data_IF_220935611454
#
_entry.id   IF_220935611454
#
_cell.length_a   1.000
_cell.length_b   1.000
_cell.length_c   1.000
_cell.angle_alpha   90.00
_cell.angle_beta   90.00
_cell.angle_gamma   90.00
#
_symmetry.space_group_name_H-M   'P 1'
#
loop_
_entity.id
_entity.type
_entity.pdbx_description
1 polymer ?
#
# COMPACT_ATOMS: atom_id res chain seq x y z
N UNK A 1 34.14 -41.02 -65.62
CA UNK A 1 33.29 -40.76 -64.18
C UNK A 1 33.80 -39.19 -63.67
N UNK A 2 33.18 -38.04 -64.09
CA UNK A 2 33.70 -36.61 -63.63
C UNK A 2 33.22 -36.56 -62.51
N UNK A 3 34.00 -35.93 -61.75
CA UNK A 3 33.19 -35.37 -59.98
C UNK A 3 32.59 -34.18 -60.13
N UNK A 4 31.12 -34.22 -59.78
CA UNK A 4 30.25 -33.00 -59.33
C UNK A 4 30.95 -32.19 -58.65
N UNK A 5 31.46 -31.19 -59.15
CA UNK A 5 31.76 -29.70 -58.37
C UNK A 5 30.83 -29.15 -57.16
N UNK A 6 30.80 -29.22 -56.21
CA UNK A 6 30.11 -28.44 -55.46
C UNK A 6 29.43 -26.90 -54.92
N UNK A 7 29.49 -26.02 -55.95
CA UNK A 7 29.65 -24.37 -55.83
C UNK A 7 28.75 -24.55 -54.94
N UNK A 8 29.46 -24.08 -53.98
CA UNK A 8 28.80 -23.22 -52.24
C UNK A 8 27.99 -22.03 -53.24
N UNK A 9 26.76 -22.02 -53.16
CA UNK A 9 26.44 -21.02 -53.24
C UNK A 9 26.40 -19.56 -52.03
N UNK A 10 27.60 -18.57 -52.81
CA UNK A 10 27.90 -17.46 -51.66
C UNK A 10 26.52 -16.98 -51.22
N UNK A 11 26.25 -16.84 -50.10
CA UNK A 11 25.14 -15.65 -50.05
C UNK A 11 25.32 -14.19 -50.15
N UNK A 12 24.30 -13.46 -51.04
CA UNK A 12 24.09 -12.33 -51.53
C UNK A 12 24.15 -11.35 -50.09
N UNK A 13 24.81 -10.47 -50.08
CA UNK A 13 25.08 -9.19 -48.71
C UNK A 13 23.47 -8.90 -48.18
N UNK A 14 23.05 -8.74 -49.14
CA UNK A 14 21.60 -8.24 -48.60
C UNK A 14 20.72 -9.59 -47.39
N UNK A 15 21.09 -10.80 -47.79
CA UNK A 15 20.62 -12.01 -47.13
C UNK A 15 21.59 -12.08 -45.71
N UNK A 16 22.77 -11.99 -45.64
CA UNK A 16 23.61 -11.38 -44.90
C UNK A 16 23.25 -10.71 -43.81
N UNK A 17 22.89 -9.42 -44.02
CA UNK A 17 21.95 -8.26 -43.46
C UNK A 17 20.85 -8.58 -42.61
N UNK A 18 19.59 -9.30 -43.63
CA UNK A 18 19.02 -9.56 -43.08
C UNK A 18 18.93 -10.76 -41.66
N UNK A 19 19.51 -11.54 -41.91
CA UNK A 19 20.30 -12.86 -41.36
C UNK A 19 20.78 -12.40 -39.56
N UNK A 20 21.69 -10.82 -40.10
CA UNK A 20 21.90 -10.33 -38.16
C UNK A 20 20.80 -9.41 -38.02
N UNK A 21 20.03 -8.80 -38.86
CA UNK A 21 18.83 -8.02 -37.93
C UNK A 21 18.03 -9.13 -37.38
N UNK A 22 17.93 -10.46 -37.98
CA UNK A 22 16.61 -11.71 -37.12
C UNK A 22 17.84 -11.88 -36.58
N UNK A 23 19.49 -12.08 -35.70
CA UNK A 23 19.98 -12.40 -34.73
C UNK A 23 19.86 -11.43 -33.59
N UNK A 24 19.80 -10.10 -34.23
CA UNK A 24 19.63 -9.50 -33.08
C UNK A 24 18.50 -9.09 -32.34
N UNK A 25 17.03 -9.20 -33.43
CA UNK A 25 15.99 -9.06 -33.09
C UNK A 25 15.80 -10.19 -31.84
N UNK A 26 15.62 -11.54 -32.32
CA UNK A 26 16.34 -12.29 -31.37
C UNK A 26 16.64 -12.24 -30.12
N UNK A 27 17.79 -12.08 -30.18
CA UNK A 27 18.78 -11.62 -28.90
C UNK A 27 17.86 -10.52 -28.46
N UNK A 28 17.71 -9.65 -28.44
CA UNK A 28 16.45 -9.00 -28.02
C UNK A 28 15.54 -9.67 -27.10
N UNK A 29 14.60 -10.19 -28.12
CA UNK A 29 13.22 -10.78 -27.51
C UNK A 29 13.70 -12.08 -26.33
N UNK A 30 15.17 -12.60 -26.40
CA UNK A 30 15.36 -13.74 -25.37
C UNK A 30 16.05 -12.64 -24.30
N UNK A 31 16.60 -11.47 -24.31
CA UNK A 31 16.92 -10.65 -23.38
C UNK A 31 15.78 -9.97 -22.22
N UNK A 32 14.46 -9.59 -23.37
CA UNK A 32 13.49 -9.01 -22.66
C UNK A 32 12.66 -10.36 -22.06
N UNK A 33 12.61 -11.64 -22.80
CA UNK A 33 11.63 -12.38 -21.74
C UNK A 33 12.59 -12.94 -20.78
N UNK A 34 13.82 -13.01 -20.73
CA UNK A 34 14.60 -13.55 -19.45
C UNK A 34 14.65 -12.59 -18.76
N UNK A 35 14.12 -11.08 -18.87
CA UNK A 35 13.98 -9.93 -17.78
C UNK A 35 12.92 -10.06 -17.09
N UNK A 36 11.97 -10.31 -18.14
CA UNK A 36 10.32 -10.26 -17.73
C UNK A 36 10.50 -11.78 -16.82
N UNK A 37 10.86 -13.03 -16.72
CA UNK A 37 10.86 -13.88 -16.37
C UNK A 37 11.52 -13.88 -15.17
N UNK A 38 12.87 -13.08 -14.98
CA UNK A 38 13.44 -13.02 -13.82
C UNK A 38 12.34 -12.22 -13.09
N UNK A 39 11.92 -10.75 -13.34
CA UNK A 39 11.40 -10.01 -12.49
C UNK A 39 9.45 -10.74 -12.08
N UNK A 40 9.32 -11.74 -12.45
CA UNK A 40 7.90 -12.42 -12.21
C UNK A 40 8.70 -13.51 -10.95
N UNK A 41 9.75 -14.20 -11.66
CA UNK A 41 10.08 -15.20 -10.35
C UNK A 41 10.43 -14.19 -9.04
N UNK A 42 10.86 -13.35 -9.22
CA UNK A 42 11.33 -11.95 -7.69
C UNK A 42 10.23 -11.63 -7.59
N UNK A 43 9.21 -11.26 -7.95
CA UNK A 43 7.84 -10.82 -7.35
C UNK A 43 7.17 -12.15 -6.70
N UNK A 44 7.10 -13.52 -7.11
CA UNK A 44 6.24 -14.50 -6.63
C UNK A 44 7.31 -14.53 -5.39
N UNK A 45 8.70 -15.05 -5.29
CA UNK A 45 9.53 -15.03 -4.00
C UNK A 45 9.12 -13.95 -3.03
N UNK A 46 8.88 -12.54 -3.77
CA UNK A 46 8.48 -11.39 -2.84
C UNK A 46 7.36 -11.59 -2.03
N UNK A 47 6.39 -12.06 -3.03
CA UNK A 47 4.91 -12.10 -2.15
C UNK A 47 4.66 -13.48 -1.21
N UNK A 48 5.75 -14.18 -1.91
CA UNK A 48 5.58 -15.61 -0.57
C UNK A 48 6.46 -15.09 0.77
N UNK A 49 7.79 -13.93 0.74
CA UNK A 49 8.52 -13.57 1.63
C UNK A 49 7.88 -12.84 2.88
N UNK A 50 6.44 -11.87 1.97
CA UNK A 50 6.12 -10.60 2.73
C UNK A 50 4.64 -11.75 3.17
N UNK A 51 3.87 -12.04 2.62
CA UNK A 51 3.00 -13.46 3.01
C UNK A 51 3.27 -14.55 3.98
N UNK A 52 4.70 -15.02 4.27
CA UNK A 52 5.17 -15.68 5.30
C UNK A 52 4.43 -15.00 7.06
N UNK A 53 4.35 -14.47 6.91
CA UNK A 53 3.58 -13.39 8.27
C UNK A 53 2.20 -14.15 8.54
N UNK A 54 1.29 -13.82 6.81
CA UNK A 54 0.04 -14.53 6.98
C UNK A 54 -0.15 -16.16 7.53
N UNK A 55 0.40 -17.17 6.82
CA UNK A 55 0.51 -18.10 7.09
C UNK A 55 0.86 -18.98 8.62
N UNK A 56 1.70 -17.95 9.51
CA UNK A 56 2.21 -17.98 10.62
C UNK A 56 1.34 -17.02 11.46
N UNK A 57 0.44 -16.56 11.05
CA UNK A 57 -1.18 -15.63 11.69
C UNK A 57 -2.50 -16.35 11.19
N UNK A 58 -2.24 -17.63 10.51
CA UNK A 58 -3.88 -17.57 9.85
C UNK A 58 -4.44 -18.53 11.20
N UNK A 59 -5.67 -18.50 11.20
CA UNK A 59 -6.69 -19.53 12.06
C UNK A 59 -6.34 -20.78 11.85
N UNK A 60 -6.27 -22.05 12.51
CA UNK A 60 -5.84 -23.26 12.18
C UNK A 60 -7.04 -23.93 11.46
N UNK A 61 -7.79 -23.80 11.34
CA UNK A 61 -8.90 -23.73 10.38
C UNK A 61 -9.13 -23.76 8.61
N UNK A 62 -8.17 -22.68 8.80
CA UNK A 62 -7.70 -23.24 7.40
C UNK A 62 -6.27 -24.06 7.16
N UNK A 63 -6.27 -24.61 7.91
CA UNK A 63 -4.55 -25.19 7.50
C UNK A 63 -5.07 -26.98 7.11
N UNK A 64 -6.12 -26.74 6.62
CA UNK A 64 -6.47 -28.60 6.40
C UNK A 64 -6.66 -28.66 5.38
N UNK A 65 -6.10 -27.59 4.69
CA UNK A 65 -6.32 -27.92 2.90
C UNK A 65 -4.57 -27.86 2.04
N UNK A 66 -3.53 -28.12 2.84
CA UNK A 66 -2.39 -27.75 2.25
C UNK A 66 -1.53 -29.32 2.57
N UNK A 67 -1.82 -30.22 2.38
CA UNK A 67 -1.64 -31.79 2.68
C UNK A 67 -1.75 -32.52 1.28
N UNK A 68 -0.91 -32.25 -0.18
CA UNK A 68 -0.37 -32.90 -1.11
C UNK A 68 0.37 -31.82 -1.80
N UNK A 69 1.31 -32.22 -2.07
CA UNK A 69 2.86 -32.07 -3.48
C UNK A 69 1.80 -32.03 -4.66
N UNK A 70 1.31 -31.14 -5.09
CA UNK A 70 0.48 -30.64 -6.33
C UNK A 70 1.66 -30.29 -7.73
N UNK A 71 1.64 -31.02 -8.64
CA UNK A 71 2.59 -30.49 -9.94
C UNK A 71 1.60 -29.00 -10.48
N UNK A 72 2.69 -28.11 -9.89
CA UNK A 72 2.10 -26.97 -10.68
C UNK A 72 0.73 -26.94 -11.54
N UNK A 73 -0.24 -26.52 -11.39
CA UNK A 73 -1.70 -26.31 -12.20
C UNK A 73 -1.21 -24.80 -13.11
N UNK A 74 -1.16 -25.27 -14.32
CA UNK A 74 -1.55 -23.66 -15.55
C UNK A 74 -1.91 -22.57 -14.64
N UNK A 75 -1.32 -21.55 -14.79
CA UNK A 75 -1.97 -19.94 -14.06
C UNK A 75 -3.35 -20.16 -15.09
N UNK A 76 -4.53 -20.30 -13.49
CA UNK A 76 -5.68 -20.42 -13.46
C UNK A 76 -6.10 -18.65 -13.77
N UNK A 77 -7.08 -18.66 -14.88
CA UNK A 77 -7.67 -17.47 -14.98
C UNK A 77 -8.53 -16.86 -14.24
N UNK A 78 -8.91 -15.56 -13.68
CA UNK A 78 -9.24 -15.12 -12.41
C UNK A 78 -10.42 -15.52 -12.72
N UNK A 79 -11.24 -16.40 -11.53
CA UNK A 79 -12.14 -16.77 -10.99
C UNK A 79 -13.43 -15.33 -10.39
N UNK A 80 -14.57 -15.66 -10.39
CA UNK A 80 -15.78 -14.47 -10.07
C UNK A 80 -15.39 -14.51 -8.47
N UNK A 81 -14.84 -15.26 -7.85
CA UNK A 81 -14.24 -15.00 -6.44
C UNK A 81 -13.31 -14.30 -6.52
N UNK A 82 -12.38 -13.84 -7.05
CA UNK A 82 -10.97 -13.45 -7.56
C UNK A 82 -11.66 -11.62 -7.53
N UNK A 83 -12.75 -11.58 -8.44
CA UNK A 83 -13.08 -9.95 -8.61
C UNK A 83 -14.54 -9.91 -7.41
N UNK A 84 -14.27 -10.27 -6.21
CA UNK A 84 -15.05 -9.81 -5.31
C UNK A 84 -14.62 -8.39 -4.53
N UNK A 85 -15.38 -7.45 -4.37
CA UNK A 85 -14.96 -6.42 -3.20
C UNK A 85 -14.15 -6.69 -2.41
N UNK A 86 -13.44 -6.22 -1.37
CA UNK A 86 -12.78 -6.50 -0.42
C UNK A 86 -12.35 -5.20 0.38
N UNK A 87 -11.79 -5.28 1.55
CA UNK A 87 -11.19 -4.24 2.53
C UNK A 87 -9.98 -4.54 2.64
N UNK A 88 -9.22 -2.99 2.93
CA UNK A 88 -7.92 -3.52 3.28
C UNK A 88 -8.00 -2.41 4.92
N UNK A 89 -6.91 -2.37 5.78
CA UNK A 89 -6.54 -1.63 6.74
C UNK A 89 -4.85 -1.35 6.20
N UNK A 90 -5.00 -0.33 5.27
CA UNK A 90 -3.50 0.00 5.73
C UNK A 90 -2.92 0.83 6.62
N UNK A 91 -1.42 0.60 7.10
CA UNK A 91 -0.61 0.70 8.14
C UNK A 91 0.42 1.31 8.27
N UNK A 92 0.98 2.47 8.43
CA UNK A 92 1.97 2.92 8.65
C UNK A 92 2.42 3.15 9.97
N UNK A 93 3.87 2.38 10.26
CA UNK A 93 4.63 2.48 11.63
C UNK A 93 5.94 2.92 11.84
N UNK A 94 6.17 3.61 12.90
CA UNK A 94 7.23 4.29 12.74
C UNK A 94 8.41 3.03 13.80
N UNK A 95 9.05 1.92 13.24
CA UNK A 95 9.96 1.32 13.85
C UNK A 95 11.17 1.28 13.58
N UNK A 96 11.90 3.23 14.14
CA UNK A 96 13.28 3.23 13.85
C UNK A 96 13.90 2.84 14.92
N UNK A 97 15.03 2.27 15.25
CA UNK A 97 16.07 2.01 16.14
C UNK A 97 16.11 3.08 16.75
N UNK A 98 15.88 3.37 18.35
CA UNK A 98 16.63 4.90 19.15
C UNK A 98 14.85 5.28 19.42
N UNK A 99 13.85 5.03 18.62
CA UNK A 99 12.39 5.49 18.87
C UNK A 99 11.67 5.41 20.62
N UNK A 100 12.94 4.08 21.12
CA UNK A 100 11.82 3.69 22.35
C UNK A 100 10.75 2.82 21.61
N UNK A 101 11.11 2.30 20.79
CA UNK A 101 10.36 0.58 20.73
C UNK A 101 8.56 1.38 20.61
N UNK A 102 8.13 2.34 19.94
CA UNK A 102 6.48 2.41 20.18
C UNK A 102 6.16 1.75 18.54
N UNK A 103 5.74 1.01 18.56
CA UNK A 103 4.52 0.34 17.30
C UNK A 103 3.57 0.89 17.27
N UNK A 104 3.51 2.07 17.21
CA UNK A 104 2.23 3.07 17.35
C UNK A 104 2.27 3.36 15.68
N UNK A 105 0.93 3.16 15.29
CA UNK A 105 0.52 3.62 13.58
C UNK A 105 0.19 4.64 13.57
N UNK A 106 1.36 5.61 12.89
CA UNK A 106 1.16 6.67 12.39
C UNK A 106 0.86 7.42 11.58
N UNK A 107 -0.06 6.29 10.45
CA UNK A 107 -0.73 6.46 9.69
C UNK A 107 -1.83 5.16 9.62
N UNK A 108 -2.84 5.42 9.26
CA UNK A 108 -4.38 4.55 9.17
C UNK A 108 -4.77 4.73 7.95
N UNK A 109 -4.95 3.89 7.27
CA UNK A 109 -6.56 3.96 6.04
C UNK A 109 -6.84 3.02 5.85
N UNK A 110 -8.57 3.11 5.90
CA UNK A 110 -9.37 2.03 5.52
C UNK A 110 -9.99 2.30 4.19
N UNK A 111 -9.65 1.06 3.37
CA UNK A 111 -9.99 1.39 2.06
C UNK A 111 -11.08 -0.01 1.87
N UNK A 112 -11.69 0.34 0.55
CA UNK A 112 -12.80 -0.57 -0.11
C UNK A 112 -12.24 -0.72 -1.72
N UNK A 113 -11.92 -1.62 -1.68
CA UNK A 113 -11.86 -1.85 -3.33
C UNK A 113 -12.90 -2.68 -4.37
N UNK A 114 -13.43 -2.47 -5.09
CA UNK A 114 -14.25 -3.22 -5.70
C UNK A 114 -13.35 -3.41 -7.41
N UNK A 115 -13.35 -4.43 -7.72
CA UNK A 115 -12.76 -4.90 -8.84
C UNK A 115 -13.78 -4.81 -10.13
N UNK A 116 -15.19 -5.08 -10.21
CA UNK A 116 -16.20 -4.87 -11.25
C UNK A 116 -16.60 -3.50 -11.37
N UNK A 117 -16.13 -2.96 -10.21
CA UNK A 117 -16.88 -1.45 -10.26
C UNK A 117 -15.67 -0.28 -11.18
N UNK A 118 -14.83 -1.17 -10.84
CA UNK A 118 -13.00 -0.58 -11.31
C UNK A 118 -12.97 0.87 -10.17
N UNK A 119 -13.44 0.72 -9.23
CA UNK A 119 -13.47 1.77 -8.13
C UNK A 119 -12.67 1.25 -7.15
N UNK A 120 -12.61 2.51 -6.20
CA UNK A 120 -11.87 2.31 -4.71
C UNK A 120 -12.33 3.39 -4.02
N UNK A 121 -12.32 3.25 -2.45
CA UNK A 121 -12.75 4.19 -1.85
C UNK A 121 -12.20 4.16 -0.91
N UNK A 122 -11.35 5.44 0.68
CA UNK A 122 -10.52 5.59 1.07
C UNK A 122 -10.74 6.47 2.24
N UNK A 123 -10.75 6.09 3.90
CA UNK A 123 -10.61 6.90 4.52
C UNK A 123 -9.53 6.77 5.28
N UNK A 124 -8.91 7.97 5.73
CA UNK A 124 -7.61 8.11 6.80
C UNK A 124 -7.90 8.66 8.24
N UNK A 125 -7.50 7.50 9.13
CA UNK A 125 -7.90 7.57 10.39
C UNK A 125 -6.89 8.14 11.09
N UNK A 126 -7.40 9.38 11.83
CA UNK A 126 -6.45 10.19 12.81
C UNK A 126 -5.64 9.16 13.68
N UNK A 127 -4.75 9.03 13.97
CA UNK A 127 -3.64 8.52 14.74
C UNK A 127 -4.35 8.62 16.28
N UNK A 128 -4.84 10.50 16.60
CA UNK A 128 -4.92 10.58 17.74
C UNK A 128 -6.57 10.63 17.54
N UNK A 129 -7.34 10.25 16.67
CA UNK A 129 -9.05 9.92 17.25
C UNK A 129 -9.36 9.11 18.69
N UNK A 130 -10.19 9.79 18.88
CA UNK A 130 -10.79 9.10 20.56
C UNK A 130 -11.49 7.36 19.84
N UNK A 131 -11.00 6.57 20.83
CA UNK A 131 -11.51 5.28 20.51
C UNK A 131 -11.97 4.67 21.95
N UNK A 132 -12.99 4.33 21.88
CA UNK A 132 -13.31 3.89 23.38
C UNK A 132 -13.94 2.18 23.20
N UNK A 133 -12.99 1.41 23.88
CA UNK A 133 -13.45 -0.03 24.04
C UNK A 133 -13.73 -0.37 25.55
N UNK A 134 -14.95 -1.38 25.45
CA UNK A 134 -15.39 -1.60 26.65
C UNK A 134 -14.49 -2.46 27.83
N UNK A 135 -13.32 -3.03 27.61
CA UNK A 135 -12.60 -4.16 27.78
C UNK A 135 -11.09 -3.60 28.77
N UNK A 136 -10.96 -2.07 27.55
CA UNK A 136 -9.59 -1.14 27.36
C UNK A 136 -9.56 -0.18 27.76
N UNK A 137 -10.73 0.65 27.89
CA UNK A 137 -10.97 1.92 28.27
C UNK A 137 -11.21 2.52 26.96
N UNK A 138 -10.26 4.09 27.05
CA UNK A 138 -10.36 5.01 25.88
C UNK A 138 -8.83 5.40 25.58
N UNK A 139 -8.81 5.13 24.31
CA UNK A 139 -7.63 5.25 23.87
C UNK A 139 -7.17 5.86 22.55
N UNK A 140 -6.14 6.40 22.03
CA UNK A 140 -6.07 7.02 20.55
C UNK A 140 -6.25 5.61 19.26
N UNK A 141 -6.36 5.93 18.63
CA UNK A 141 -6.54 5.26 17.37
C UNK A 141 -5.61 4.39 17.48
N UNK A 142 -3.90 4.93 16.93
CA UNK A 142 -3.03 4.46 16.89
C UNK A 142 -2.20 3.05 18.53
N UNK A 143 -3.07 3.28 19.37
CA UNK A 143 -2.91 2.31 20.66
C UNK A 143 -2.93 1.15 20.22
N UNK A 144 -4.45 0.84 19.27
CA UNK A 144 -4.39 -0.69 19.46
C UNK A 144 -3.68 -1.37 18.60
N UNK A 145 -3.19 -1.24 17.64
CA UNK A 145 -2.26 -2.22 17.29
C UNK A 145 -1.06 -2.46 17.68
N UNK A 146 -0.55 -1.25 18.84
CA UNK A 146 0.93 -1.86 19.43
C UNK A 146 0.55 -2.90 20.68
N UNK A 147 -0.91 -2.35 21.11
CA UNK A 147 -1.51 -3.00 22.39
C UNK A 147 -1.84 -4.50 21.85
N UNK A 148 -2.30 -4.86 20.90
CA UNK A 148 -2.27 -6.32 20.37
C UNK A 148 -1.13 -7.26 19.91
N UNK A 149 -0.21 -6.17 19.69
CA UNK A 149 0.92 -6.74 19.52
C UNK A 149 2.04 -7.12 20.41
N UNK A 150 1.86 -6.51 21.55
CA UNK A 150 2.70 -6.68 22.58
C UNK A 150 1.54 -8.07 23.32
N UNK A 151 0.35 -8.23 23.42
CA UNK A 151 0.01 -9.05 23.84
C UNK A 151 0.12 -10.80 23.31
N UNK A 152 -0.17 -10.29 22.04
CA UNK A 152 -0.05 -11.47 20.94
C UNK A 152 0.51 -10.77 19.41
N UNK A 153 2.36 -10.90 19.61
CA UNK A 153 2.63 -10.81 18.00
C UNK A 153 1.88 -11.39 17.32
N UNK A 154 1.47 -12.90 16.75
CA UNK A 154 0.98 -13.09 16.07
C UNK A 154 -0.41 -12.96 15.67
N UNK A 155 -1.70 -12.68 16.76
CA UNK A 155 -2.40 -12.25 16.25
C UNK A 155 -2.87 -11.01 15.90
N UNK A 156 -1.67 -10.20 16.34
CA UNK A 156 -1.91 -8.39 15.91
C UNK A 156 -2.50 -7.96 15.05
N UNK A 157 -2.52 -8.09 13.55
CA UNK A 157 -2.74 -7.72 12.67
C UNK A 157 -4.53 -8.27 12.60
N UNK A 158 -4.89 -9.80 12.87
CA UNK A 158 -5.83 -10.40 13.23
C UNK A 158 -6.59 -9.24 13.99
N UNK A 159 -6.08 -9.36 15.59
CA UNK A 159 -7.09 -8.84 16.27
C UNK A 159 -7.20 -7.34 15.64
N UNK A 160 -6.14 -6.56 15.45
CA UNK A 160 -6.35 -4.87 15.07
C UNK A 160 -7.65 -5.16 13.82
N UNK A 161 -7.34 -6.19 12.66
CA UNK A 161 -8.89 -5.65 11.64
C UNK A 161 -10.17 -6.07 12.35
N UNK A 162 -10.04 -7.24 12.79
CA UNK A 162 -11.39 -7.40 13.82
C UNK A 162 -11.53 -6.07 14.62
N UNK A 163 -11.13 -5.31 15.39
CA UNK A 163 -11.15 -4.28 16.25
C UNK A 163 -11.73 -3.23 14.99
N UNK A 164 -11.03 -2.87 14.57
CA UNK A 164 -11.02 -2.20 13.29
C UNK A 164 -12.52 -2.09 12.59
N UNK A 165 -12.60 -3.38 11.94
CA UNK A 165 -13.93 -3.77 11.34
C UNK A 165 -15.02 -3.94 12.18
N UNK A 166 -15.03 -3.90 13.79
CA UNK A 166 -16.42 -4.23 14.55
C UNK A 166 -16.51 -2.28 14.73
N UNK A 167 -15.56 -1.75 14.97
CA UNK A 167 -15.85 -0.17 15.08
C UNK A 167 -16.12 0.53 14.47
N UNK A 168 -15.98 0.28 12.91
CA UNK A 168 -16.79 0.99 11.75
C UNK A 168 -17.87 0.14 11.18
N UNK A 169 -17.93 -0.96 11.34
CA UNK A 169 -19.30 -1.72 10.91
C UNK A 169 -19.16 -2.29 9.49
N UNK A 170 -17.67 -2.50 8.94
CA UNK A 170 -17.15 -3.03 7.70
C UNK A 170 -15.95 -3.44 8.14
N UNK A 171 -16.62 -4.98 7.48
CA UNK A 171 -15.08 -6.00 7.70
C UNK A 171 -13.96 -5.56 7.42
N UNK A 172 -12.90 -5.81 7.81
CA UNK A 172 -11.68 -5.56 6.97
C UNK A 172 -11.25 -7.23 6.67
N UNK A 173 -10.87 -7.49 5.60
CA UNK A 173 -10.15 -8.85 5.00
C UNK A 173 -9.09 -8.69 5.17
N UNK A 174 -8.21 -7.99 4.60
CA UNK A 174 -6.64 -7.92 5.04
C UNK A 174 -5.85 -6.55 5.64
N UNK A 175 -4.66 -6.80 5.77
CA UNK A 175 -4.27 -5.62 6.41
C UNK A 175 -2.58 -5.41 5.58
N UNK A 176 -2.13 -4.28 5.42
CA UNK A 176 -0.89 -4.41 4.86
C UNK A 176 -0.21 -3.01 5.80
N UNK A 177 0.69 -3.63 6.37
CA UNK A 177 1.84 -2.62 7.19
C UNK A 177 2.99 -2.03 6.02
N UNK A 178 3.88 -1.10 6.28
CA UNK A 178 5.05 -0.68 5.91
C UNK A 178 5.83 0.22 6.76
N UNK A 179 6.82 0.25 7.16
CA UNK A 179 7.91 1.15 7.96
C UNK A 179 8.12 2.06 7.10
N UNK A 180 8.42 3.60 7.92
CA UNK A 180 8.77 4.67 7.39
C UNK A 180 10.43 4.24 6.68
N UNK A 181 11.05 3.53 6.89
CA UNK A 181 12.02 3.61 6.38
C UNK A 181 11.72 2.50 4.53
N UNK A 182 10.63 1.87 4.73
CA UNK A 182 10.42 1.63 3.68
C UNK A 182 9.50 2.15 2.22
N UNK A 183 8.65 3.06 2.97
CA UNK A 183 8.46 4.32 2.20
C UNK A 183 9.40 5.16 1.63
N UNK A 184 10.58 5.21 2.35
CA UNK A 184 11.80 6.35 2.40
C UNK A 184 12.26 5.68 0.78
N UNK A 185 12.64 4.41 1.55
CA UNK A 185 13.21 3.47 0.34
C UNK A 185 12.54 3.56 -1.15
N UNK A 186 11.18 3.80 -0.98
CA UNK A 186 10.68 2.97 -2.69
C UNK A 186 10.39 4.62 -3.15
N UNK A 187 10.25 5.61 -2.44
CA UNK A 187 10.52 6.85 -3.04
C UNK A 187 11.60 7.20 -3.51
N UNK A 188 12.55 6.61 -2.85
CA UNK A 188 14.29 6.80 -3.35
C UNK A 188 14.52 6.05 -5.04
N UNK A 189 13.64 4.77 -4.40
CA UNK A 189 13.83 3.47 -5.63
C UNK A 189 13.59 4.29 -6.68
N UNK A 190 12.47 4.91 -6.97
CA UNK A 190 11.70 5.67 -7.64
C UNK A 190 11.90 6.74 -8.62
N UNK A 191 12.89 7.28 -8.02
CA UNK A 191 13.92 8.46 -8.49
C UNK A 191 13.16 9.78 -7.99
N UNK A 192 12.60 9.41 -6.55
CA UNK A 192 11.90 10.54 -6.00
C UNK A 192 10.57 10.84 -6.27
N UNK A 193 9.53 11.95 -5.89
CA UNK A 193 8.18 12.61 -5.79
C UNK A 193 8.58 13.36 -6.77
N UNK A 194 7.64 14.25 -7.78
CA UNK A 194 7.43 15.81 -7.72
C UNK A 194 5.88 16.04 -7.17
N UNK A 195 6.04 16.88 -6.12
CA UNK A 195 4.35 17.29 -5.56
C UNK A 195 4.74 18.85 -5.55
N UNK A 196 3.20 19.43 -5.20
CA UNK A 196 2.96 20.50 -4.83
C UNK A 196 3.24 21.11 -2.93
N UNK A 197 4.66 21.51 -3.28
CA UNK A 197 4.40 21.68 -1.73
C UNK A 197 3.37 22.99 -1.15
N UNK A 198 2.58 22.83 -0.74
CA UNK A 198 1.64 23.84 -0.16
C UNK A 198 1.96 25.22 0.95
N UNK A 199 2.37 25.01 1.59
CA UNK A 199 3.04 26.43 2.57
C UNK A 199 4.74 25.82 2.93
N UNK A 200 5.39 26.73 3.05
CA UNK A 200 6.80 26.73 3.99
C UNK A 200 6.29 25.67 5.16
N UNK A 201 7.33 24.85 5.12
CA UNK A 201 7.36 24.11 6.23
C UNK A 201 8.88 23.87 7.04
N UNK A 202 8.97 24.32 8.54
CA UNK A 202 9.74 24.28 8.95
C UNK A 202 9.69 23.97 10.64
N UNK A 203 10.01 22.36 10.36
CA UNK A 203 9.78 21.74 12.21
C UNK A 203 11.68 21.27 11.96
N UNK A 204 11.85 21.01 13.59
CA UNK A 204 13.12 20.66 14.09
C UNK A 204 12.85 20.38 15.41
N UNK A 205 13.03 18.84 15.60
CA UNK A 205 13.00 18.02 17.14
C UNK A 205 14.57 17.18 16.95
N UNK A 206 15.13 17.90 18.17
CA UNK A 206 16.33 17.05 18.58
C UNK A 206 16.48 15.71 19.30
N UNK A 207 15.08 15.75 19.99
CA UNK A 207 14.91 14.45 20.41
C UNK A 207 14.89 13.21 19.76
N UNK A 208 14.00 13.32 18.20
CA UNK A 208 14.24 12.24 17.19
C UNK A 208 14.96 12.48 16.12
N UNK A 209 15.72 13.62 16.09
CA UNK A 209 16.65 14.09 14.44
C UNK A 209 15.57 14.33 13.35
N UNK A 210 14.47 14.62 13.42
CA UNK A 210 13.34 15.25 12.92
C UNK A 210 13.85 16.54 12.11
N UNK A 211 14.12 17.00 10.87
CA UNK A 211 14.07 18.54 10.32
C UNK A 211 13.68 18.31 9.19
N UNK A 212 12.88 18.86 8.82
CA UNK A 212 11.63 19.41 8.12
C UNK A 212 12.31 20.66 7.44
N UNK A 213 12.46 21.21 6.32
CA UNK A 213 12.97 22.31 5.80
C UNK A 213 12.29 22.13 4.17
N UNK A 214 11.20 22.36 3.92
CA UNK A 214 10.53 22.51 2.71
C UNK A 214 9.90 23.76 2.28
N UNK A 215 10.23 24.39 1.17
CA UNK A 215 9.75 25.54 0.89
C UNK A 215 8.10 25.26 -0.06
N UNK A 216 7.77 26.44 -0.15
CA UNK A 216 5.99 26.51 -1.12
C UNK A 216 6.24 26.37 -2.40
N UNK A 217 5.56 25.67 -3.21
CA UNK A 217 5.97 25.62 -4.94
C UNK A 217 5.70 23.89 -4.85
N UNK A 218 6.26 23.85 -6.30
CA UNK A 218 6.60 22.52 -7.05
C UNK A 218 7.93 22.00 -6.80
N UNK A 219 8.13 20.53 -6.08
CA UNK A 219 9.92 20.44 -5.24
C UNK A 219 9.57 18.99 -6.08
N UNK A 220 11.25 18.60 -6.37
CA UNK A 220 11.21 17.27 -6.49
C UNK A 220 11.58 16.84 -5.37
N UNK A 221 10.89 15.39 -4.62
CA UNK A 221 11.47 15.01 -3.21
C UNK A 221 12.11 13.91 -3.19
N UNK A 222 12.99 13.79 -2.56
CA UNK A 222 13.35 12.38 -2.27
C UNK A 222 12.62 11.53 -0.83
N UNK A 223 12.91 10.33 -0.71
CA UNK A 223 12.66 9.86 0.38
C UNK A 223 12.10 10.36 1.50
N UNK A 224 13.71 10.82 2.09
CA UNK A 224 13.57 11.87 3.37
C UNK A 224 12.32 12.98 3.14
N UNK A 225 12.73 14.10 2.33
CA UNK A 225 11.77 14.82 2.00
C UNK A 225 10.28 14.35 1.68
N UNK A 226 9.89 13.79 1.11
CA UNK A 226 8.46 12.84 1.16
C UNK A 226 8.45 12.21 1.97
N UNK A 227 8.78 11.85 2.98
CA UNK A 227 8.03 11.71 4.23
C UNK A 227 7.77 12.49 5.71
N UNK A 228 8.80 13.56 4.91
CA UNK A 228 8.78 15.05 5.93
C UNK A 228 7.33 15.75 5.44
N UNK A 229 7.31 16.01 3.91
CA UNK A 229 5.92 16.78 3.54
C UNK A 229 4.65 15.58 3.89
N UNK A 230 4.74 14.66 3.96
CA UNK A 230 3.40 13.78 4.33
C UNK A 230 3.16 13.82 5.74
N UNK A 231 4.10 14.00 7.16
CA UNK A 231 4.27 14.19 7.75
C UNK A 231 3.52 15.54 9.08
N UNK A 232 4.10 16.43 7.89
CA UNK A 232 4.01 17.50 8.81
C UNK A 232 2.92 18.22 9.26
N UNK A 233 3.27 18.75 10.32
CA UNK A 233 1.85 19.01 11.29
C UNK A 233 2.20 20.94 11.69
N UNK A 234 3.37 21.43 11.85
CA UNK A 234 3.10 23.06 11.91
C UNK A 234 4.58 23.10 12.23
N UNK A 235 4.98 24.39 12.09
CA UNK A 235 6.67 24.96 12.61
C UNK A 235 6.65 25.05 13.89
N UNK A 236 7.87 25.00 14.50
CA UNK A 236 8.36 25.38 16.19
C UNK A 236 7.55 26.50 16.60
N UNK A 237 7.71 27.53 15.73
CA UNK A 237 6.89 28.35 16.35
C UNK A 237 5.66 28.41 16.42
N UNK A 238 4.66 27.46 15.93
CA UNK A 238 3.23 27.35 15.61
C UNK A 238 2.79 27.68 14.19
N UNK A 239 3.49 28.45 14.09
CA UNK A 239 3.00 28.99 12.51
C UNK A 239 2.95 27.75 11.17
N UNK A 240 1.82 28.14 10.33
CA UNK A 240 1.97 27.21 9.47
C UNK A 240 0.98 25.85 9.74
N UNK A 241 0.11 25.42 10.84
CA UNK A 241 -0.52 24.44 10.89
C UNK A 241 -1.16 23.87 9.87
N UNK A 242 -1.22 22.61 9.85
CA UNK A 242 -1.51 21.36 8.83
C UNK A 242 -2.59 20.94 9.20
N UNK A 243 -3.98 21.05 8.90
CA UNK A 243 -4.84 20.23 8.85
C UNK A 243 -4.67 18.67 8.66
N UNK A 244 -5.68 17.87 9.18
CA UNK A 244 -6.13 16.51 8.83
C UNK A 244 -5.71 15.94 7.46
N UNK A 245 -6.67 17.14 6.78
CA UNK A 245 -7.29 17.40 5.26
C UNK A 245 -6.07 17.63 4.43
N UNK A 246 -5.20 18.44 4.74
CA UNK A 246 -3.77 19.21 4.36
C UNK A 246 -2.97 17.69 4.06
N UNK A 247 -2.50 16.93 5.29
CA UNK A 247 -1.95 15.74 4.95
C UNK A 247 -2.71 14.75 4.00
N UNK A 248 -3.99 14.62 4.35
CA UNK A 248 -4.67 13.45 3.85
C UNK A 248 -4.20 13.95 1.94
N UNK A 249 -4.54 15.27 1.75
CA UNK A 249 -4.26 15.63 0.05
C UNK A 249 -2.86 15.34 -0.03
N UNK A 250 -1.47 15.70 0.96
CA UNK A 250 -0.50 15.54 0.59
C UNK A 250 -0.11 14.08 0.26
N UNK A 251 -0.47 12.82 1.19
CA UNK A 251 -0.65 11.44 1.06
C UNK A 251 -0.39 11.12 -0.44
N UNK A 252 -2.01 11.34 -0.67
CA UNK A 252 -2.47 11.59 -2.08
C UNK A 252 -1.52 11.84 -3.44
N UNK A 253 -1.27 13.00 -3.07
CA UNK A 253 0.14 13.43 -3.67
C UNK A 253 0.93 12.32 -4.07
N UNK A 254 1.26 12.51 -3.19
CA UNK A 254 3.10 11.20 -3.24
C UNK A 254 2.89 9.71 -3.71
N UNK A 255 1.45 9.29 -3.41
CA UNK A 255 1.00 7.97 -3.59
C UNK A 255 0.69 7.93 -5.37
N UNK A 256 -0.03 8.84 -5.97
CA UNK A 256 -0.07 9.26 -6.72
C UNK A 256 0.97 9.41 -8.16
N UNK A 257 1.98 9.92 -7.67
CA UNK A 257 3.41 10.15 -8.27
C UNK A 257 3.94 9.03 -8.26
N UNK A 258 4.19 7.94 -7.01
CA UNK A 258 4.40 6.74 -6.77
C UNK A 258 3.77 5.21 -8.12
N UNK A 259 2.47 5.74 -8.04
CA UNK A 259 1.82 4.63 -9.08
C UNK A 259 2.28 4.93 -10.25
N UNK A 260 2.67 6.27 -10.93
CA UNK A 260 2.50 7.03 -11.79
C UNK A 260 4.27 6.76 -12.33
N UNK A 261 4.93 6.90 -11.98
CA UNK A 261 6.65 6.09 -11.84
C UNK A 261 6.85 5.08 -11.93
N UNK A 262 5.93 4.18 -11.04
CA UNK A 262 6.06 2.50 -10.93
C UNK A 262 5.32 2.14 -12.36
N UNK A 263 4.43 2.57 -13.21
CA UNK A 263 3.62 2.36 -14.74
C UNK A 263 4.52 2.75 -15.63
N UNK A 264 5.30 3.78 -15.48
CA UNK A 264 6.27 4.59 -16.77
C UNK A 264 7.26 3.26 -17.28
N UNK A 265 7.42 3.72 -18.51
CA UNK A 265 8.59 2.76 -18.57
C UNK A 265 10.02 2.47 -17.95
N UNK A 266 10.35 3.82 -17.51
CA UNK A 266 11.45 3.85 -16.85
C UNK A 266 11.07 3.19 -15.30
N UNK A 267 9.96 3.39 -14.78
CA UNK A 267 9.52 2.13 -13.76
C UNK A 267 9.94 0.69 -13.52
N UNK A 268 9.50 0.54 -15.00
CA UNK A 268 9.95 -1.04 -15.25
C UNK A 268 11.27 -1.67 -14.52
N UNK A 269 12.47 -0.69 -14.85
CA UNK A 269 13.63 -1.02 -14.21
C UNK A 269 13.70 -1.06 -13.13
N UNK A 270 13.14 -0.65 -12.25
CA UNK A 270 13.59 -0.50 -10.78
C UNK A 270 12.60 -1.59 -10.32
N UNK A 271 11.43 -1.99 -10.75
CA UNK A 271 11.11 -3.06 -10.26
C UNK A 271 11.88 -4.40 -9.45
N UNK A 272 12.54 -4.44 -9.91
CA UNK A 272 13.87 -5.37 -9.16
C UNK A 272 14.12 -4.98 -7.63
N UNK A 273 14.03 -3.58 -7.40
CA UNK A 273 14.80 -2.98 -6.22
C UNK A 273 13.67 -2.69 -5.54
N UNK A 274 12.36 -1.89 -6.03
CA UNK A 274 11.33 -2.02 -5.33
C UNK A 274 10.39 -3.27 -4.78
N UNK A 275 10.79 -4.37 -5.46
CA UNK A 275 10.68 -5.94 -4.99
C UNK A 275 11.29 -6.36 -3.89
N UNK A 276 12.78 -5.96 -3.43
CA UNK A 276 13.63 -6.43 -2.51
C UNK A 276 12.91 -5.16 -1.58
N UNK A 277 12.76 -4.28 -1.07
CA UNK A 277 12.12 -3.14 -0.55
C UNK A 277 11.02 -3.37 0.15
N UNK A 278 9.84 -3.97 -0.81
CA UNK A 278 8.58 -4.36 -0.44
C UNK A 278 8.82 -5.85 0.52
N UNK A 279 9.34 -7.06 -0.23
CA UNK A 279 10.17 -8.19 0.77
C UNK A 279 10.43 -7.69 2.26
N UNK A 280 10.99 -6.93 2.15
CA UNK A 280 11.55 -6.60 3.58
C UNK A 280 11.19 -5.67 4.70
N UNK A 281 10.20 -4.75 4.15
CA UNK A 281 9.37 -3.89 4.92
C UNK A 281 8.21 -3.60 4.77
N UNK A 282 7.61 -4.64 3.98
CA UNK A 282 6.16 -4.37 3.88
C UNK A 282 5.43 -6.13 4.67
N UNK A 283 4.61 -5.68 5.55
CA UNK A 283 4.01 -6.71 6.31
C UNK A 283 2.30 -7.06 6.04
N UNK A 284 2.18 -8.54 5.41
CA UNK A 284 0.66 -8.49 5.23
C UNK A 284 0.04 -9.36 5.70
N UNK A 285 -1.22 -9.60 5.63
CA UNK A 285 -1.47 -11.07 5.81
C UNK A 285 -2.72 -11.84 4.80
N UNK A 286 -2.04 -10.81 3.42
CA UNK A 286 -2.91 -11.20 2.12
C UNK A 286 -1.75 -12.62 1.68
N UNK A 287 -2.73 -13.57 1.94
CA UNK A 287 -2.09 -14.64 0.92
C UNK A 287 -1.72 -14.60 -0.06
N UNK A 288 -0.32 -15.38 -0.11
CA UNK A 288 0.42 -15.09 -1.73
C UNK A 288 0.27 -15.72 -2.16
N UNK A 289 -0.46 -16.77 -2.90
CA UNK A 289 -1.74 -16.65 -3.97
C UNK A 289 -2.62 -15.63 -4.16
N UNK A 290 -3.33 -15.46 -3.31
CA UNK A 290 -4.33 -14.21 -3.91
C UNK A 290 -3.39 -12.88 -4.62
N UNK A 291 -2.07 -12.91 -3.53
CA UNK A 291 -1.53 -11.85 -4.41
C UNK A 291 -1.14 -11.97 -5.95
N UNK A 292 -0.17 -12.97 -5.89
CA UNK A 292 0.14 -13.72 -6.92
C UNK A 292 -1.32 -13.71 -8.46
N UNK A 293 -2.19 -14.06 -7.85
CA UNK A 293 -2.99 -14.16 -8.74
C UNK A 293 -3.97 -12.31 -9.19
N UNK A 294 -3.76 -11.60 -8.46
CA UNK A 294 -4.07 -9.91 -8.36
C UNK A 294 -2.69 -9.31 -9.32
N UNK A 295 -1.71 -9.96 -8.93
CA UNK A 295 -0.30 -9.23 -9.68
C UNK A 295 -0.66 -9.72 -11.35
N UNK A 296 -0.80 -11.29 -11.65
CA UNK A 296 -1.19 -11.42 -13.04
C UNK A 296 -2.55 -11.25 -13.87
N UNK A 297 -3.30 -10.56 -13.10
CA UNK A 297 -4.55 -9.77 -13.40
C UNK A 297 -4.54 -8.37 -13.16
N UNK A 298 -3.28 -7.57 -13.00
CA UNK A 298 -3.50 -6.23 -12.51
C UNK A 298 -4.20 -5.60 -12.91
N UNK A 299 -4.65 -5.60 -14.72
CA UNK A 299 -5.37 -4.80 -15.84
C UNK A 299 -6.81 -5.23 -15.15
N UNK A 300 -7.35 -6.14 -14.60
CA UNK A 300 -8.81 -6.40 -13.94
C UNK A 300 -9.18 -5.54 -12.91
N UNK A 301 -7.99 -5.87 -11.90
CA UNK A 301 -7.77 -5.65 -10.60
C UNK A 301 -7.87 -3.63 -10.13
N UNK A 302 -6.76 -3.17 -11.05
CA UNK A 302 -6.40 -2.13 -11.00
C UNK A 302 -7.59 -0.90 -10.71
N UNK A 303 -8.17 -0.11 -9.92
CA UNK A 303 -9.54 0.72 -10.45
C UNK A 303 -9.03 1.70 -10.85
N UNK A 304 -9.88 1.64 -11.70
CA UNK A 304 -9.53 3.52 -12.66
C UNK A 304 -9.84 4.93 -11.95
N UNK A 305 -10.70 4.58 -10.72
CA UNK A 305 -11.19 5.63 -9.38
C UNK A 305 -10.40 5.39 -8.35
N UNK A 306 -9.53 6.12 -7.78
CA UNK A 306 -9.60 5.96 -6.36
C UNK A 306 -10.31 7.16 -5.93
N UNK A 307 -10.98 7.13 -4.59
CA UNK A 307 -11.71 8.26 -4.32
C UNK A 307 -11.16 8.23 -2.37
N UNK A 308 -10.74 9.51 -2.23
CA UNK A 308 -10.08 9.74 -0.43
C UNK A 308 -11.67 10.61 0.07
N UNK A 309 -11.93 10.06 0.73
CA UNK A 309 -13.10 10.50 1.65
C UNK A 309 -12.64 11.42 2.48
N UNK A 310 -13.35 12.52 3.20
CA UNK A 310 -12.47 13.31 3.95
C UNK A 310 -13.27 13.76 4.93
N UNK A 311 -12.87 13.31 6.57
CA UNK A 311 -14.12 12.99 7.63
C UNK A 311 -13.20 14.44 8.44
N UNK A 312 -13.65 15.47 8.41
CA UNK A 312 -12.71 16.65 9.17
C UNK A 312 -12.54 16.00 11.04
N UNK A 313 -11.71 16.30 11.36
CA UNK A 313 -11.31 16.32 13.25
C UNK A 313 -11.42 17.46 13.89
N UNK A 314 -11.95 17.55 14.84
CA UNK A 314 -11.65 18.69 15.64
C UNK A 314 -10.94 18.35 16.91
N UNK A 315 -9.63 18.82 16.95
CA UNK A 315 -8.81 18.27 18.32
C UNK A 315 -9.60 19.13 19.50
N UNK A 316 -9.41 18.33 20.54
CA UNK A 316 -9.95 18.31 21.95
C UNK A 316 -9.19 17.40 22.63
N UNK A 317 -7.97 17.70 23.29
CA UNK A 317 -6.72 17.40 24.36
C UNK A 317 -7.42 16.61 24.97
N UNK A 318 -7.24 15.01 24.84
CA UNK A 318 -5.91 14.78 24.11
C UNK A 318 -6.09 14.16 22.68
N UNK A 319 -7.41 14.05 22.50
CA UNK A 319 -7.81 13.42 21.29
C UNK A 319 -8.33 14.60 19.80
N UNK A 320 -8.19 13.42 18.77
CA UNK A 320 -9.17 13.93 17.34
C UNK A 320 -10.74 13.60 17.83
N UNK A 321 -12.19 14.48 17.47
CA UNK A 321 -13.36 14.03 17.30
C UNK A 321 -13.77 14.47 16.05
N UNK A 322 -14.24 13.17 15.38
CA UNK A 322 -14.59 13.12 13.96
C UNK A 322 -16.06 14.19 13.70
N UNK A 323 -16.09 14.94 12.66
CA UNK A 323 -17.55 15.14 11.87
C UNK A 323 -18.34 13.84 12.33
N UNK A 324 -19.63 13.90 12.58
CA UNK A 324 -20.88 12.74 12.62
C UNK A 324 -21.19 12.36 10.93
N UNK A 325 -21.53 13.52 10.91
CA UNK A 325 -22.33 13.27 9.14
C UNK A 325 -21.31 12.76 8.71
N UNK A 326 -20.06 13.43 8.02
CA UNK A 326 -18.79 13.43 7.18
C UNK A 326 -18.53 11.96 7.70
N UNK A 327 -18.39 11.13 8.48
CA UNK A 327 -18.19 10.20 9.06
C UNK A 327 -19.02 9.19 8.11
N UNK A 328 -20.33 9.39 8.38
CA UNK A 328 -21.52 8.24 8.14
C UNK A 328 -21.73 8.72 6.49
N UNK A 329 -21.20 9.58 6.25
CA UNK A 329 -21.25 9.52 4.57
C UNK A 329 -20.11 8.77 4.09
N UNK A 330 -18.84 8.86 4.47
CA UNK A 330 -17.71 8.04 3.92
C UNK A 330 -18.06 6.30 4.56
N UNK A 331 -18.52 5.98 5.32
CA UNK A 331 -18.66 4.57 5.81
C UNK A 331 -19.84 4.80 4.79
N UNK A 332 -20.71 5.35 4.63
CA UNK A 332 -21.79 4.47 3.55
C UNK A 332 -21.11 4.48 1.61
N UNK A 333 -19.85 5.48 1.44
CA UNK A 333 -19.63 5.40 0.49
C UNK A 333 -18.69 3.69 0.33
N UNK A 334 -18.12 3.71 1.72
CA UNK A 334 -16.76 2.61 1.31
C UNK A 334 -18.49 1.26 1.83
N UNK A 335 -19.63 0.81 1.82
CA UNK A 335 -20.32 -0.07 1.99
C UNK A 335 -20.93 0.10 0.55
N UNK A 336 -21.41 0.67 0.26
CA UNK A 336 -21.21 1.39 -1.68
C UNK A 336 -20.06 0.03 -2.47
N UNK A 337 -18.75 0.45 -2.46
CA UNK A 337 -17.64 -0.10 -2.79
C UNK A 337 -18.27 -2.06 -2.27
N UNK A 338 -18.55 -2.04 -1.38
CA UNK A 338 -18.64 -3.60 -0.89
C UNK A 338 -19.94 -4.01 -1.23
N UNK A 339 -20.73 -3.58 -2.03
CA UNK A 339 -22.08 -3.80 -2.85
C UNK A 339 -23.22 -4.25 -1.39
N UNK A 340 -23.08 -3.48 -0.12
CA UNK A 340 -23.53 -3.98 1.22
C UNK A 340 -24.26 -2.30 1.67
N UNK A 341 -25.83 -2.51 2.24
CA UNK A 341 -26.35 -1.39 2.76
C UNK A 341 -25.31 -1.15 4.24
N UNK A 342 -25.24 0.24 4.29
CA UNK A 342 -24.67 0.60 5.58
C UNK A 342 -25.46 0.11 6.24
N UNK A 343 -24.75 -0.21 7.60
CA UNK A 343 -25.48 -0.78 8.80
C UNK A 343 -25.72 0.54 9.51
N UNK A 344 -26.63 0.21 10.83
CA UNK A 344 -26.96 1.36 11.26
C UNK A 344 -25.88 2.14 12.00
N UNK A 345 -25.65 3.92 11.72
CA UNK A 345 -24.11 3.63 12.69
C UNK A 345 -24.45 4.58 13.89
N UNK A 346 -25.78 4.81 14.59
CA UNK A 346 -25.46 4.66 15.84
C UNK A 346 -25.37 4.32 17.18
N UNK A 347 -24.28 3.39 16.93
CA UNK A 347 -23.86 2.67 17.94
C UNK A 347 -22.51 3.54 17.81
N UNK A 348 -22.17 4.19 17.10
CA UNK A 348 -20.27 4.47 16.95
C UNK A 348 -19.99 5.43 17.89
N UNK A 349 -21.46 6.47 17.83
CA UNK A 349 -20.81 8.00 19.08
C UNK A 349 -20.57 7.53 20.35
N UNK A 350 -20.61 6.03 21.06
CA UNK A 350 -20.74 5.69 22.01
C UNK A 350 -18.83 4.58 22.14
N UNK A 351 -18.63 4.71 20.58
CA UNK A 351 -16.94 4.02 20.53
C UNK A 351 -16.24 4.86 20.18
N UNK A 352 -16.54 5.54 19.35
CA UNK A 352 -15.83 7.07 18.32
C UNK A 352 -16.21 7.99 19.05
N UNK A 353 -15.32 9.44 19.13
CA UNK A 353 -14.78 10.34 19.59
C UNK A 353 -16.10 11.38 18.34
N UNK A 354 -17.03 11.85 18.35
CA UNK A 354 -17.60 12.58 17.69
C UNK A 354 -18.26 13.75 17.75
N UNK A 355 -18.00 14.40 16.67
CA UNK A 355 -19.18 16.21 17.06
C UNK A 355 -20.07 16.11 16.47
N UNK A 356 -20.86 16.95 16.29
CA UNK A 356 -21.95 17.12 15.63
C UNK A 356 -21.42 19.03 14.96
N UNK A 357 -21.46 18.67 13.34
CA UNK A 357 -20.95 20.37 12.46
C UNK A 357 -22.17 21.18 12.94
N UNK A 358 -22.13 22.00 13.38
CA UNK A 358 -22.95 23.21 13.35
C UNK A 358 -23.26 23.92 11.50
#
# INVERSE_FOLDING_TARGET
>A
MQPRSNKKKKMSRLRKWMLSITVVIALVLIGVGGFLGFLHHKAISTLHKISAAAEYYAPQSQQQEQGEAVSEPPVESVTEADMKPMTFLLAGIDNREGSGGTINTDVMILGALNPEKKSASLISIPRDLKVSQSQLGTHKANYYYAHYYIKDKKAAMADTKEFFGDLFHIPVDYMVMINFEGFRQIIDAVGGVDVDVDMDMRYKDTADGTDINLRKGMQHLDGKQALDFVRYRKSNDGSSPSSDFDRNRRQQQVLNQVLDKLTSFKGISQWGQVLDIIGEQVQTDIPAKNMERWLLNYKKMKPDQIQMQTVEGQWKSPYVYWNEQQLKEALTVLAGELDQKPKRLSTLGNRIGLYSGE
#
